data_IF_690833906927
#
_entry.id   IF_690833906927
#
_cell.length_a   1.000
_cell.length_b   1.000
_cell.length_c   1.000
_cell.angle_alpha   90.00
_cell.angle_beta   90.00
_cell.angle_gamma   90.00
#
_symmetry.space_group_name_H-M   'P 1'
#
loop_
_entity.id
_entity.type
_entity.pdbx_description
1 polymer ?
#
# COMPACT_ATOMS: atom_id res chain seq x y z
N UNK A 1 -17.28 28.29 -6.14
CA UNK A 1 -15.75 27.83 -6.37
C UNK A 1 -15.11 29.00 -6.62
N UNK A 2 -13.89 29.29 -6.13
CA UNK A 2 -12.95 30.63 -7.15
C UNK A 2 -12.11 29.75 -7.88
N UNK A 3 -12.17 30.59 -9.25
CA UNK A 3 -10.77 29.89 -10.18
C UNK A 3 -9.76 28.83 -9.60
N UNK A 4 -8.83 30.19 -8.40
CA UNK A 4 -8.15 29.43 -7.74
C UNK A 4 -8.16 27.94 -6.66
N UNK A 5 -9.09 28.24 -6.24
CA UNK A 5 -9.54 26.54 -5.83
C UNK A 5 -9.81 25.62 -6.64
N UNK A 6 -10.59 25.59 -8.09
CA UNK A 6 -10.19 24.39 -9.37
C UNK A 6 -8.92 24.07 -9.40
N UNK A 7 -8.01 25.19 -9.91
CA UNK A 7 -6.76 24.71 -10.31
C UNK A 7 -5.83 24.25 -9.56
N UNK A 8 -6.40 24.66 -7.94
CA UNK A 8 -4.94 24.03 -6.65
C UNK A 8 -6.01 22.28 -6.95
N UNK A 9 -7.39 21.80 -7.03
CA UNK A 9 -7.77 20.69 -6.84
C UNK A 9 -7.54 20.05 -7.95
N UNK A 10 -7.45 20.47 -9.50
CA UNK A 10 -6.71 20.43 -10.46
C UNK A 10 -5.51 19.30 -10.57
N UNK A 11 -4.80 20.64 -9.73
CA UNK A 11 -3.23 20.19 -9.39
C UNK A 11 -2.98 18.63 -8.52
N UNK A 12 -3.80 18.66 -7.51
CA UNK A 12 -4.26 17.49 -6.55
C UNK A 12 -4.17 16.49 -7.04
N UNK A 13 -5.66 16.36 -8.02
CA UNK A 13 -5.77 15.14 -8.68
C UNK A 13 -4.59 14.63 -9.62
N UNK A 14 -4.15 15.46 -10.24
CA UNK A 14 -3.05 15.39 -11.32
C UNK A 14 -1.55 14.50 -10.72
N UNK A 15 -1.40 14.81 -9.30
CA UNK A 15 -0.28 14.20 -8.51
C UNK A 15 -1.09 13.14 -8.06
N UNK A 16 -1.71 13.39 -7.63
CA UNK A 16 -2.56 11.81 -7.03
C UNK A 16 -2.53 10.32 -7.82
N UNK A 17 -3.09 11.12 -9.26
CA UNK A 17 -2.70 10.04 -10.73
C UNK A 17 -1.46 9.36 -10.80
N UNK A 18 -0.41 10.22 -10.80
CA UNK A 18 0.45 9.98 -10.77
C UNK A 18 1.38 9.36 -9.90
N UNK A 19 1.57 9.62 -8.31
CA UNK A 19 1.50 9.08 -7.21
C UNK A 19 1.40 7.49 -7.38
N UNK A 20 -0.01 6.72 -7.92
CA UNK A 20 -0.91 6.25 -7.67
C UNK A 20 -0.14 4.94 -9.37
N UNK A 21 0.37 6.11 -10.58
CA UNK A 21 0.93 4.78 -11.10
C UNK A 21 2.50 4.60 -10.65
N UNK A 22 3.22 5.56 -10.54
CA UNK A 22 4.52 5.19 -9.60
C UNK A 22 4.55 4.13 -8.97
N UNK A 23 3.48 3.85 -7.88
CA UNK A 23 3.45 2.93 -7.12
C UNK A 23 3.16 1.60 -7.75
N UNK A 24 2.44 1.87 -8.28
CA UNK A 24 1.69 0.66 -9.36
C UNK A 24 3.26 0.35 -10.53
N UNK A 25 4.21 0.89 -10.92
CA UNK A 25 4.97 0.44 -11.67
C UNK A 25 5.55 -0.07 -11.13
N UNK A 26 6.30 0.46 -9.63
CA UNK A 26 7.54 -0.11 -8.82
C UNK A 26 6.68 -1.41 -8.07
N UNK A 27 5.70 -1.73 -7.75
CA UNK A 27 4.96 -2.91 -7.45
C UNK A 27 5.31 -4.15 -8.25
N UNK A 28 4.89 -3.59 -9.78
CA UNK A 28 5.16 -4.65 -10.68
C UNK A 28 6.29 -4.73 -10.85
N UNK A 29 7.32 -4.07 -11.14
CA UNK A 29 8.85 -4.18 -11.42
C UNK A 29 9.55 -4.92 -10.72
N UNK A 30 9.50 -4.39 -9.40
CA UNK A 30 10.72 -4.63 -8.79
C UNK A 30 9.96 -6.15 -7.91
N UNK A 31 8.82 -6.02 -7.51
CA UNK A 31 8.08 -7.37 -6.64
C UNK A 31 7.34 -8.45 -7.55
N UNK A 32 6.88 -7.93 -8.41
CA UNK A 32 5.84 -8.85 -9.61
C UNK A 32 4.55 -9.03 -8.99
N UNK A 33 4.03 -8.21 -8.15
CA UNK A 33 3.01 -8.08 -7.52
C UNK A 33 2.02 -7.19 -8.03
N UNK A 34 0.41 -6.80 -8.40
CA UNK A 34 0.03 -5.76 -8.08
C UNK A 34 -0.05 -5.08 -6.77
N UNK A 35 -0.24 -3.32 -7.09
CA UNK A 35 -0.05 -2.62 -5.93
C UNK A 35 -1.12 -2.66 -5.22
N UNK A 36 -2.64 -2.75 -5.87
CA UNK A 36 -3.33 -3.09 -4.99
C UNK A 36 -3.86 -4.50 -5.56
N UNK A 37 -4.53 -5.37 -3.93
CA UNK A 37 -4.56 -4.62 -2.86
C UNK A 37 -3.80 -4.68 -2.11
N UNK A 38 -2.12 -5.21 -2.13
CA UNK A 38 -1.04 -5.60 -1.72
C UNK A 38 -0.35 -4.59 -0.59
N UNK A 39 -0.69 -3.20 -1.60
CA UNK A 39 -0.19 -1.88 -0.47
C UNK A 39 -1.16 -1.64 0.71
N UNK A 40 -2.07 -1.91 0.21
CA UNK A 40 -3.58 -1.42 1.61
C UNK A 40 -3.54 -2.61 2.70
N UNK A 41 -3.08 -4.02 2.27
CA UNK A 41 -2.17 -4.84 3.23
C UNK A 41 -0.96 -4.46 3.88
N UNK A 42 -0.25 -3.70 3.39
CA UNK A 42 0.60 -3.58 3.99
C UNK A 42 0.40 -2.60 4.81
N UNK A 43 -0.21 -1.51 4.60
CA UNK A 43 -0.53 0.10 4.91
C UNK A 43 -1.30 -0.45 6.58
N UNK A 44 -1.96 -1.61 6.09
CA UNK A 44 -3.30 -2.23 7.43
C UNK A 44 -2.21 -2.10 8.25
N UNK A 45 -1.22 -3.16 8.17
CA UNK A 45 -0.19 -3.71 9.06
C UNK A 45 0.69 -3.08 9.83
N UNK A 46 0.96 -2.05 8.69
CA UNK A 46 2.02 -0.75 9.24
C UNK A 46 1.05 -0.27 10.54
N UNK A 47 0.13 0.08 10.47
CA UNK A 47 -1.20 1.25 11.46
C UNK A 47 -1.34 0.15 12.44
N UNK A 48 -1.43 -0.79 12.40
CA UNK A 48 -1.51 -2.01 13.65
C UNK A 48 -0.37 -2.29 14.31
N UNK A 49 0.25 -0.98 14.44
CA UNK A 49 1.93 -0.71 15.04
C UNK A 49 2.34 -2.15 15.28
N UNK A 50 3.14 -2.98 14.88
CA UNK A 50 3.66 -4.12 15.00
C UNK A 50 2.53 -5.47 15.86
N UNK A 51 1.42 -4.83 15.97
CA UNK A 51 0.11 -5.77 16.14
C UNK A 51 0.03 -6.91 14.58
N UNK A 52 -0.04 -8.07 15.13
CA UNK A 52 -0.44 -8.99 13.82
C UNK A 52 -2.18 -8.87 13.74
N UNK A 53 -2.21 -8.88 12.93
CA UNK A 53 -4.01 -8.75 12.49
C UNK A 53 -4.17 -10.48 11.70
N UNK A 54 -5.58 -10.48 12.01
CA UNK A 54 -6.26 -11.54 11.47
C UNK A 54 -6.73 -11.59 10.13
N UNK A 55 -6.36 -13.02 9.27
CA UNK A 55 -7.00 -12.42 7.99
C UNK A 55 -8.25 -11.79 7.67
N UNK A 56 -9.08 -12.31 8.38
CA UNK A 56 -10.49 -11.50 8.66
C UNK A 56 -10.61 -10.07 8.79
N UNK A 57 -9.61 -9.41 9.63
CA UNK A 57 -9.49 -7.74 9.64
C UNK A 57 -8.98 -7.67 8.91
N UNK A 58 -7.85 -8.00 8.17
CA UNK A 58 -7.11 -7.70 6.18
C UNK A 58 -8.13 -7.46 5.76
N UNK A 59 -9.31 -8.63 5.65
CA UNK A 59 -10.18 -8.97 4.42
C UNK A 59 -11.09 -7.67 4.61
N UNK A 60 -11.53 -7.46 5.75
CA UNK A 60 -12.72 -6.30 5.98
C UNK A 60 -11.75 -5.07 5.47
N UNK A 61 -10.40 -4.21 5.90
CA UNK A 61 -9.50 -3.45 5.62
C UNK A 61 -9.53 -3.12 4.52
N UNK A 62 -8.78 -4.29 3.26
CA UNK A 62 -9.20 -4.24 1.56
C UNK A 62 -10.52 -4.32 1.20
N UNK A 63 -11.64 -4.47 1.60
CA UNK A 63 -12.55 -4.45 1.22
C UNK A 63 -13.00 -5.78 0.52
N UNK A 64 -12.50 -6.65 0.18
CA UNK A 64 -11.72 -8.57 -0.71
C UNK A 64 -12.82 -9.23 0.63
N UNK A 65 -13.34 -10.34 -0.34
CA UNK A 65 -13.81 -11.26 -0.07
C UNK A 65 -12.55 -12.46 0.93
N UNK A 66 -12.58 -13.30 1.71
CA UNK A 66 -11.50 -14.00 2.11
C UNK A 66 -10.99 -15.04 1.42
N UNK A 67 -11.46 -15.42 0.81
CA UNK A 67 -10.51 -16.21 -0.46
C UNK A 67 -9.90 -15.06 -1.62
N UNK A 68 -10.42 -14.35 -1.82
CA UNK A 68 -9.08 -12.88 -2.53
C UNK A 68 -8.23 -12.48 -1.55
N UNK A 69 -8.30 -12.04 -0.65
CA UNK A 69 -7.42 -11.90 0.64
C UNK A 69 -6.33 -12.76 0.57
N UNK A 70 -6.55 -14.33 0.42
CA UNK A 70 -6.03 -15.17 1.13
C UNK A 70 -4.61 -15.63 0.21
N UNK A 71 -5.65 -15.35 -1.47
CA UNK A 71 -4.82 -15.46 -2.74
C UNK A 71 -3.70 -14.52 -2.56
N UNK A 72 -3.99 -13.09 -2.00
CA UNK A 72 -2.38 -11.88 -2.10
C UNK A 72 -1.80 -12.42 -0.77
N UNK A 73 -2.91 -12.72 0.52
CA UNK A 73 -1.77 -13.17 1.29
C UNK A 73 -0.62 -14.20 1.10
N UNK A 74 -0.65 -14.92 0.47
CA UNK A 74 0.16 -16.24 0.01
C UNK A 74 0.93 -15.87 -0.99
N UNK A 75 0.72 -14.51 -1.84
CA UNK A 75 1.60 -14.17 -2.85
C UNK A 75 2.13 -13.13 -1.99
N UNK A 76 1.86 -12.38 -0.88
CA UNK A 76 3.00 -11.52 -0.26
C UNK A 76 3.96 -12.55 0.65
N UNK A 77 3.19 -13.45 1.20
CA UNK A 77 4.75 -14.33 1.86
C UNK A 77 5.58 -15.17 0.81
N UNK A 78 5.21 -14.89 -0.48
CA UNK A 78 6.13 -15.89 -1.15
C UNK A 78 7.07 -14.61 -1.88
N UNK A 79 6.81 -13.22 -1.54
CA UNK A 79 7.80 -12.46 -1.66
C UNK A 79 8.58 -11.82 -0.88
N UNK A 80 8.15 -13.08 0.57
CA UNK A 80 9.00 -12.03 2.09
C UNK A 80 8.52 -11.08 3.06
N UNK A 81 7.20 -10.14 1.98
CA UNK A 81 6.94 -9.08 2.42
C UNK A 81 6.07 -8.93 3.42
N UNK A 82 5.14 -10.44 4.02
CA UNK A 82 4.35 -10.48 5.28
C UNK A 82 5.15 -11.88 5.65
N UNK A 83 4.62 -12.50 6.99
CA UNK A 83 4.12 -13.86 7.23
C UNK A 83 3.32 -14.32 8.13
N UNK A 84 2.97 -15.56 8.36
CA UNK A 84 1.60 -15.81 8.93
C UNK A 84 2.22 -16.93 9.55
N UNK A 85 1.13 -16.61 11.47
CA UNK A 85 1.28 -17.46 12.09
C UNK A 85 0.16 -17.94 12.62
N UNK A 86 -0.47 -19.07 12.90
CA UNK A 86 -1.77 -19.24 13.44
C UNK A 86 -2.35 -18.13 13.56
N UNK A 87 -3.54 -18.24 12.43
CA UNK A 87 -4.53 -16.81 11.41
C UNK A 87 -3.75 -15.61 11.94
N UNK A 88 -2.84 -14.85 12.30
CA UNK A 88 -1.98 -13.84 12.82
C UNK A 88 -0.58 -13.35 11.78
N UNK A 89 -1.50 -12.43 10.87
CA UNK A 89 -0.38 -11.79 9.72
C UNK A 89 0.51 -10.87 10.22
N UNK A 90 1.62 -10.50 9.66
CA UNK A 90 2.33 -9.51 10.09
C UNK A 90 3.56 -9.03 8.80
N UNK A 91 4.04 -7.54 8.95
CA UNK A 91 5.07 -7.25 8.16
C UNK A 91 6.23 -7.94 8.52
N UNK A 92 7.05 -8.50 7.36
CA UNK A 92 8.52 -8.61 7.65
C UNK A 92 9.39 -8.09 7.84
N UNK A 93 10.80 -7.49 8.46
CA UNK A 93 11.40 -6.42 7.81
C UNK A 93 11.88 -6.07 6.20
N UNK A 94 11.67 -6.95 5.38
CA UNK A 94 11.82 -6.51 4.25
C UNK A 94 10.39 -5.76 3.66
N UNK A 95 9.02 -6.71 4.58
CA UNK A 95 7.95 -5.71 4.04
C UNK A 95 7.96 -4.38 4.54
N UNK A 96 8.64 -4.05 5.91
CA UNK A 96 8.89 -3.00 6.29
C UNK A 96 9.20 -2.08 5.87
N UNK A 97 10.51 -2.39 4.77
CA UNK A 97 11.67 -1.67 3.99
C UNK A 97 10.95 -1.02 2.74
N UNK A 98 10.35 -1.88 2.64
CA UNK A 98 9.82 -1.66 0.88
C UNK A 98 8.18 -1.05 1.22
N UNK A 99 7.47 -0.88 2.50
CA UNK A 99 6.47 0.48 2.66
C UNK A 99 7.36 1.71 2.86
N UNK A 100 8.38 1.60 3.64
CA UNK A 100 9.11 2.42 4.40
C UNK A 100 9.91 3.75 2.80
N UNK A 101 10.42 2.99 1.96
CA UNK A 101 10.63 3.50 0.94
C UNK A 101 9.13 3.96 -0.30
N UNK A 102 8.33 3.27 -0.36
CA UNK A 102 7.18 3.84 -1.13
C UNK A 102 6.53 4.86 -0.30
N UNK A 103 6.47 5.08 1.31
CA UNK A 103 5.99 5.91 1.38
C UNK A 103 7.02 7.23 1.92
N UNK A 104 8.51 7.39 1.64
CA UNK A 104 9.60 8.52 1.44
C UNK A 104 9.23 8.82 0.13
N UNK A 105 9.51 7.92 -0.58
CA UNK A 105 9.24 8.43 -1.89
C UNK A 105 8.04 8.95 -2.22
N UNK A 106 6.91 8.77 -1.97
CA UNK A 106 5.53 9.64 -1.90
C UNK A 106 5.54 10.83 -1.28
N UNK A 107 6.29 10.78 -0.23
CA UNK A 107 6.52 12.38 0.93
C UNK A 107 7.38 13.60 -0.04
N UNK A 108 8.48 12.63 -0.72
CA UNK A 108 9.34 13.61 -1.47
C UNK A 108 8.94 14.14 -2.92
N UNK A 109 7.81 13.29 -3.73
CA UNK A 109 6.70 13.50 -4.74
C UNK A 109 5.82 14.30 -3.99
N UNK A 110 5.06 14.61 -2.91
CA UNK A 110 4.30 15.60 -2.72
C UNK A 110 4.60 16.27 -2.28
N UNK A 111 5.93 17.02 -1.53
CA UNK A 111 6.57 18.45 -0.82
C UNK A 111 7.05 18.86 -2.89
N UNK A 112 7.63 18.32 -3.30
CA UNK A 112 7.94 19.14 -4.56
C UNK A 112 7.16 19.16 -5.46
N UNK A 113 5.57 19.13 -5.21
CA UNK A 113 4.72 19.32 -6.58
C UNK A 113 3.39 19.86 -5.69
N UNK A 114 3.61 19.79 -4.79
CA UNK A 114 2.34 20.39 -3.87
C UNK A 114 2.32 21.77 -2.98
N UNK A 115 3.53 21.67 -2.71
CA UNK A 115 4.10 23.03 -1.81
C UNK A 115 4.91 23.87 -2.07
#
# INVERSE_FOLDING_TARGET
MTDLSKKRLDRFVRIVAKTRRQISEHFFENLRIPAAPCLDILLALHTADSAALSENEISDYISCGPSVTQRFLDLMVSKGLVEKDDDKVRLTASGQDELSGVMEQFHADFIAKVL
#
